data_IF_538972364146
#
_entry.id   IF_538972364146
#
_cell.length_a   1.000
_cell.length_b   1.000
_cell.length_c   1.000
_cell.angle_alpha   90.00
_cell.angle_beta   90.00
_cell.angle_gamma   90.00
#
_symmetry.space_group_name_H-M   'P 1'
#
loop_
_entity.id
_entity.type
_entity.pdbx_description
1 polymer ?
#
# COMPACT_ATOMS: atom_id res chain seq x y z
N UNK A 1 -5.80 14.93 3.76
CA UNK A 1 -4.94 13.81 3.25
C UNK A 1 -5.61 12.53 3.93
N UNK A 2 -6.30 11.58 3.42
CA UNK A 2 -6.99 10.17 3.90
C UNK A 2 -5.87 9.67 3.06
N UNK A 3 -5.52 8.17 4.06
CA UNK A 3 -5.04 7.06 3.70
C UNK A 3 -5.94 5.98 3.83
N UNK A 4 -6.29 4.78 2.84
CA UNK A 4 -7.31 3.74 3.15
C UNK A 4 -5.76 2.37 2.72
N UNK A 5 -5.64 2.06 3.95
CA UNK A 5 -4.91 0.27 4.17
C UNK A 5 -6.20 -0.42 4.39
N UNK A 6 -5.52 -1.40 3.50
CA UNK A 6 -6.38 -2.70 3.24
C UNK A 6 -5.57 -4.02 3.58
N UNK A 7 -5.26 -4.30 4.55
CA UNK A 7 -4.55 -5.88 4.52
C UNK A 7 -5.40 -6.59 4.80
N UNK A 8 -4.65 -7.38 3.57
CA UNK A 8 -5.23 -9.16 3.61
C UNK A 8 -4.37 -10.26 3.87
N UNK A 9 -4.91 -11.34 4.74
CA UNK A 9 -4.45 -11.96 5.31
C UNK A 9 -3.78 -13.48 4.04
N UNK A 10 -3.08 -13.51 3.47
CA UNK A 10 -2.29 -14.49 2.32
C UNK A 10 -2.34 -16.27 3.32
N UNK A 11 -1.45 -16.00 3.92
CA UNK A 11 -1.08 -17.41 4.80
C UNK A 11 -0.44 -17.24 6.36
N UNK A 12 -0.65 -18.54 6.79
CA UNK A 12 0.53 -18.58 8.18
C UNK A 12 1.55 -19.13 7.30
N UNK A 13 2.76 -18.45 7.64
CA UNK A 13 4.27 -19.37 7.01
C UNK A 13 4.45 -20.26 8.19
N UNK A 14 4.76 -19.71 9.40
CA UNK A 14 5.23 -20.19 10.22
C UNK A 14 5.12 -20.10 11.58
N UNK A 15 5.00 -20.50 12.98
CA UNK A 15 4.88 -20.16 14.86
C UNK A 15 5.91 -20.99 15.31
N UNK A 16 6.48 -20.09 15.84
CA UNK A 16 7.50 -20.45 16.60
C UNK A 16 7.26 -19.93 17.90
N UNK A 17 6.22 -21.23 18.71
CA UNK A 17 5.85 -20.96 20.53
C UNK A 17 7.20 -20.88 21.05
N UNK A 18 8.35 -21.13 20.58
CA UNK A 18 9.58 -21.22 22.31
C UNK A 18 9.93 -19.35 22.34
N UNK A 19 10.01 -19.17 20.96
CA UNK A 19 10.26 -17.43 20.14
C UNK A 19 9.28 -16.38 19.86
N UNK A 20 7.83 -17.14 20.59
CA UNK A 20 6.53 -16.33 20.29
C UNK A 20 6.80 -15.91 19.06
N UNK A 21 6.88 -15.95 17.95
CA UNK A 21 6.77 -15.41 17.18
C UNK A 21 5.85 -16.25 16.06
N UNK A 22 5.33 -15.60 15.18
CA UNK A 22 4.70 -15.65 14.01
C UNK A 22 5.04 -15.28 12.51
N UNK A 23 5.19 -15.95 11.91
CA UNK A 23 5.42 -15.68 10.38
C UNK A 23 4.04 -15.18 9.67
N UNK A 24 3.62 -14.39 9.04
CA UNK A 24 2.32 -14.55 8.21
C UNK A 24 2.77 -13.73 6.47
N UNK A 25 2.43 -14.21 5.98
CA UNK A 25 2.21 -13.45 4.52
C UNK A 25 1.21 -12.74 4.39
N UNK A 26 1.03 -11.57 3.88
CA UNK A 26 0.53 -10.52 3.81
C UNK A 26 0.39 -9.98 3.17
N UNK A 27 -0.86 -9.04 2.24
CA UNK A 27 -0.79 -8.10 1.16
C UNK A 27 -1.21 -6.73 1.49
N UNK A 28 -0.73 -5.93 1.85
CA UNK A 28 -0.96 -4.39 1.73
C UNK A 28 -1.30 -3.85 0.98
N UNK A 29 -2.53 -3.04 0.94
CA UNK A 29 -3.17 -2.25 -0.17
C UNK A 29 -3.36 -1.11 0.19
N UNK A 30 -2.59 -0.13 -0.54
CA UNK A 30 -2.68 1.06 0.17
C UNK A 30 -3.40 2.60 -1.35
N UNK A 31 -4.29 3.32 -0.30
CA UNK A 31 -4.80 4.25 -1.20
C UNK A 31 -4.92 5.44 -0.92
N UNK A 32 -4.92 6.06 -1.59
CA UNK A 32 -4.46 7.81 -1.17
C UNK A 32 -5.43 8.85 -2.16
N UNK A 33 -5.41 9.39 -2.15
CA UNK A 33 -5.96 10.73 -2.71
C UNK A 33 -4.91 12.27 -2.75
N UNK A 34 -3.79 12.58 -4.03
CA UNK A 34 -3.15 13.40 -4.15
C UNK A 34 -3.81 14.41 -4.66
N UNK A 35 -3.74 15.71 -4.14
CA UNK A 35 -4.45 16.68 -4.74
C UNK A 35 -3.78 17.48 -6.05
N UNK A 36 -2.50 16.73 -6.26
CA UNK A 36 -1.70 17.39 -7.39
C UNK A 36 -1.82 16.78 -8.63
N UNK A 37 -2.23 15.22 -8.42
CA UNK A 37 -2.02 14.56 -9.73
C UNK A 37 -3.78 14.17 -10.19
N UNK A 38 -4.45 15.43 -10.22
CA UNK A 38 -5.55 15.50 -11.04
C UNK A 38 -5.37 16.53 -12.53
N UNK A 39 -5.62 15.31 -13.40
CA UNK A 39 -5.44 15.80 -14.76
C UNK A 39 -7.63 15.82 -15.45
N UNK A 40 -7.40 16.90 -16.34
CA UNK A 40 -8.74 16.45 -17.47
C UNK A 40 -8.28 15.48 -18.52
N UNK A 41 -9.15 14.26 -18.44
CA UNK A 41 -8.81 13.36 -19.56
C UNK A 41 -8.56 13.87 -21.10
N UNK A 42 -9.46 14.81 -21.45
CA UNK A 42 -9.75 15.52 -22.62
C UNK A 42 -8.64 15.66 -23.08
N UNK A 43 -8.16 16.50 -22.57
CA UNK A 43 -6.51 17.13 -22.88
C UNK A 43 -5.45 16.33 -23.04
N UNK A 44 -5.48 14.77 -22.28
CA UNK A 44 -4.81 13.71 -22.42
C UNK A 44 -5.30 12.50 -22.98
N UNK A 45 -5.66 12.52 -24.39
CA UNK A 45 -6.30 11.63 -24.70
C UNK A 45 -7.16 10.79 -24.48
N UNK A 46 -7.87 11.21 -23.57
CA UNK A 46 -8.59 10.02 -22.53
C UNK A 46 -8.40 9.25 -21.77
N UNK A 47 -6.81 9.70 -21.11
CA UNK A 47 -6.45 9.02 -20.12
C UNK A 47 -7.04 8.98 -18.65
N UNK A 48 -7.37 8.36 -18.03
CA UNK A 48 -7.59 8.56 -16.79
C UNK A 48 -6.81 7.59 -15.82
N UNK A 49 -5.95 6.95 -15.77
CA UNK A 49 -5.11 6.27 -15.18
C UNK A 49 -3.58 5.95 -15.72
N UNK A 50 -2.25 6.09 -15.00
CA UNK A 50 -1.33 6.17 -15.32
C UNK A 50 -0.22 5.41 -14.35
N UNK A 51 0.60 4.54 -14.57
CA UNK A 51 1.25 3.51 -13.75
C UNK A 51 2.73 4.70 -13.95
N UNK A 52 3.58 4.97 -12.74
CA UNK A 52 4.64 5.85 -12.74
C UNK A 52 5.46 5.21 -11.53
N UNK A 53 6.81 4.97 -11.64
CA UNK A 53 7.69 4.66 -10.12
C UNK A 53 7.22 5.88 -9.04
N UNK A 54 7.24 5.02 -8.31
CA UNK A 54 6.87 5.22 -6.63
C UNK A 54 7.99 5.80 -5.69
N UNK A 55 9.30 6.63 -6.46
CA UNK A 55 10.05 7.61 -6.79
C UNK A 55 9.62 8.82 -7.05
N UNK A 56 8.66 8.67 -7.52
CA UNK A 56 8.26 10.25 -8.42
C UNK A 56 7.43 10.58 -7.98
N UNK A 57 6.49 9.93 -6.89
CA UNK A 57 5.17 10.86 -5.77
C UNK A 57 5.03 10.57 -4.93
N UNK A 58 4.74 11.09 -4.05
CA UNK A 58 4.55 11.30 -2.70
C UNK A 58 3.69 9.81 -2.02
N UNK A 59 4.35 8.77 -1.72
CA UNK A 59 3.92 7.89 -0.51
C UNK A 59 3.50 7.86 0.53
N UNK A 60 2.63 7.39 1.36
CA UNK A 60 2.62 7.58 2.82
C UNK A 60 3.31 6.64 3.12
N UNK A 61 4.40 6.53 4.12
CA UNK A 61 5.27 5.84 4.95
C UNK A 61 4.10 4.92 6.07
N UNK A 62 4.23 3.68 5.70
CA UNK A 62 3.68 2.79 6.47
C UNK A 62 4.96 1.57 6.64
N UNK A 63 4.59 1.23 8.08
CA UNK A 63 5.31 0.34 8.63
C UNK A 63 4.64 -0.39 9.38
N UNK A 64 4.99 -1.67 9.32
CA UNK A 64 4.35 -3.01 10.51
C UNK A 64 4.97 -2.95 12.01
N UNK A 65 4.37 -1.82 12.53
CA UNK A 65 4.68 -2.58 14.21
C UNK A 65 4.71 -3.90 14.77
N UNK A 66 5.66 -4.95 14.69
CA UNK A 66 4.86 -6.32 15.58
C UNK A 66 5.36 -6.03 17.03
N UNK A 67 4.23 -6.20 17.64
CA UNK A 67 5.10 -6.22 18.94
C UNK A 67 5.78 -7.83 19.15
N UNK A 68 7.44 -7.28 20.15
CA UNK A 68 8.02 -8.48 20.15
C UNK A 68 7.14 -9.36 21.40
#
# INVERSE_FOLDING_TARGET
MLVKIGINLISLLDVNEPQEYIKLAVSCDQRWHDDFLIWDPEKFNGTTSITVPADMVWIPDVTVVSTV
#
